data_IF_392978389255
#
_entry.id   IF_392978389255
#
_cell.length_a   1.000
_cell.length_b   1.000
_cell.length_c   1.000
_cell.angle_alpha   90.00
_cell.angle_beta   90.00
_cell.angle_gamma   90.00
#
_symmetry.space_group_name_H-M   'P 1'
#
loop_
_entity.id
_entity.type
_entity.pdbx_description
1 polymer ?
#
# COMPACT_ATOMS: atom_id res chain seq x y z
N UNK A 1 -10.20 19.93 -20.87
CA UNK A 1 -11.36 18.90 -19.80
C UNK A 1 -10.73 17.98 -18.84
N UNK A 2 -10.67 18.34 -17.86
CA UNK A 2 -10.83 17.37 -16.74
C UNK A 2 -11.66 16.32 -16.47
N UNK A 3 -11.43 14.94 -16.89
CA UNK A 3 -12.35 14.23 -16.78
C UNK A 3 -12.05 13.60 -15.62
N UNK A 4 -13.00 13.90 -14.61
CA UNK A 4 -13.07 13.42 -12.99
C UNK A 4 -12.82 11.92 -13.49
N UNK A 5 -11.62 11.33 -12.78
CA UNK A 5 -11.66 10.33 -12.39
C UNK A 5 -12.77 9.47 -11.78
N UNK A 6 -13.40 7.90 -12.39
CA UNK A 6 -14.60 7.43 -12.16
C UNK A 6 -14.22 6.80 -10.66
N UNK A 7 -15.18 6.49 -9.99
CA UNK A 7 -14.67 5.98 -8.63
C UNK A 7 -15.22 4.42 -8.95
N UNK A 8 -14.62 3.37 -8.08
CA UNK A 8 -14.58 1.76 -8.54
C UNK A 8 -15.95 1.16 -7.57
N UNK A 9 -16.28 0.22 -7.99
CA UNK A 9 -17.19 -0.47 -7.23
C UNK A 9 -16.68 -1.90 -6.40
N UNK A 10 -14.93 -1.95 -6.94
CA UNK A 10 -14.32 -3.17 -6.65
C UNK A 10 -13.38 -3.24 -5.81
N UNK A 11 -13.03 -2.14 -4.98
CA UNK A 11 -11.93 -1.59 -4.04
C UNK A 11 -11.98 -2.05 -2.60
N UNK A 12 -13.32 -2.71 -2.03
CA UNK A 12 -13.52 -3.16 -1.13
C UNK A 12 -14.39 -2.33 -0.51
N UNK A 13 -14.58 -1.94 1.09
CA UNK A 13 -15.06 -1.14 1.93
C UNK A 13 -14.47 -0.52 2.94
N UNK A 14 -12.79 -0.72 3.09
CA UNK A 14 -12.52 -0.06 4.15
C UNK A 14 -12.95 1.43 4.33
N UNK A 15 -13.33 1.96 5.58
CA UNK A 15 -13.89 3.00 5.52
C UNK A 15 -13.27 3.99 6.46
N UNK A 16 -12.46 5.16 6.04
CA UNK A 16 -11.24 5.96 7.24
C UNK A 16 -12.34 7.33 7.52
N UNK A 17 -13.15 7.88 8.66
CA UNK A 17 -14.32 8.52 8.28
C UNK A 17 -13.00 10.16 8.66
N UNK A 18 -13.61 11.17 7.63
CA UNK A 18 -12.80 12.53 7.89
C UNK A 18 -13.62 13.29 7.67
N UNK A 19 -12.76 14.68 8.28
CA UNK A 19 -14.04 16.15 8.49
C UNK A 19 -13.91 16.34 7.22
N UNK A 20 -15.45 15.90 6.81
CA UNK A 20 -15.45 16.87 5.31
C UNK A 20 -17.04 16.98 5.43
N UNK A 21 -17.50 18.03 4.03
CA UNK A 21 -18.93 18.44 4.63
C UNK A 21 -19.38 17.64 2.90
N UNK A 22 -18.52 16.72 2.69
CA UNK A 22 -18.55 16.22 1.06
C UNK A 22 -18.65 14.74 1.17
N UNK A 23 -19.78 14.07 1.28
CA UNK A 23 -20.01 12.78 0.83
C UNK A 23 -18.89 12.14 -0.54
N UNK A 24 -19.05 12.79 -1.44
CA UNK A 24 -18.16 12.51 -2.61
C UNK A 24 -16.23 12.16 -2.15
N UNK A 25 -16.30 13.51 -1.43
CA UNK A 25 -14.78 13.53 -0.79
C UNK A 25 -13.85 12.76 0.05
N UNK A 26 -15.31 12.17 0.58
CA UNK A 26 -15.17 11.34 1.82
C UNK A 26 -15.10 9.80 1.11
N UNK A 27 -15.82 9.33 -0.25
CA UNK A 27 -15.52 8.51 -0.76
C UNK A 27 -14.36 8.25 -1.81
N UNK A 28 -14.02 9.55 -2.28
CA UNK A 28 -12.44 9.51 -3.10
C UNK A 28 -11.35 9.63 -2.21
N UNK A 29 -11.73 9.81 -0.63
CA UNK A 29 -10.49 9.85 0.31
C UNK A 29 -10.55 8.28 0.45
N UNK A 30 -11.47 7.68 0.88
CA UNK A 30 -11.90 6.21 0.89
C UNK A 30 -10.94 4.94 0.11
N UNK A 31 -11.12 5.32 -1.13
CA UNK A 31 -11.01 4.91 -2.44
C UNK A 31 -8.98 5.15 -2.05
N UNK A 32 -9.13 6.33 -2.40
CA UNK A 32 -7.29 6.99 -2.15
C UNK A 32 -6.57 6.02 -0.85
N UNK A 33 -6.94 5.98 0.30
CA UNK A 33 -6.49 5.05 1.06
C UNK A 33 -6.25 3.37 0.75
N UNK A 34 -7.60 3.05 0.47
CA UNK A 34 -7.23 1.52 0.18
C UNK A 34 -6.43 1.47 -1.29
N UNK A 35 -6.09 2.20 -2.27
CA UNK A 35 -5.34 2.43 -3.09
C UNK A 35 -3.86 2.30 -2.94
N UNK A 36 -3.44 2.70 -1.85
CA UNK A 36 -2.13 3.31 -0.70
C UNK A 36 -1.87 1.56 -0.59
N UNK A 37 -2.79 1.50 0.44
CA UNK A 37 -2.46 -0.34 1.02
C UNK A 37 -2.25 -1.37 0.09
N UNK A 38 -2.80 -1.02 -1.54
CA UNK A 38 -2.92 -1.69 -2.73
C UNK A 38 -1.31 -1.21 -2.96
N UNK A 39 -0.54 -0.44 -2.92
CA UNK A 39 0.55 0.36 -3.80
C UNK A 39 0.51 0.72 -4.84
N UNK A 40 -0.58 1.21 -4.99
CA UNK A 40 -0.78 1.85 -6.36
C UNK A 40 -1.42 3.43 -6.16
N UNK A 41 0.02 3.89 -5.72
CA UNK A 41 0.17 5.07 -5.14
C UNK A 41 -0.04 6.06 -6.14
N UNK A 42 -0.03 5.92 -7.40
CA UNK A 42 0.31 6.94 -8.92
C UNK A 42 -1.51 7.09 -8.60
N UNK A 43 -2.07 6.20 -8.64
CA UNK A 43 -3.58 5.93 -9.05
C UNK A 43 -4.47 6.91 -7.38
N UNK A 44 -3.85 6.53 -6.12
CA UNK A 44 -4.63 7.19 -4.98
C UNK A 44 -3.59 8.83 -5.41
N UNK A 45 -2.92 8.94 -5.79
CA UNK A 45 -3.16 10.62 -5.34
C UNK A 45 -3.55 10.94 -6.54
N UNK A 46 -4.04 10.37 -7.18
CA UNK A 46 -5.19 11.08 -8.36
C UNK A 46 -6.74 11.19 -7.74
N UNK A 47 -6.74 10.03 -6.59
CA UNK A 47 -8.14 9.93 -5.87
C UNK A 47 -8.00 11.05 -4.91
N UNK A 48 -7.13 11.20 -4.14
CA UNK A 48 -6.83 12.42 -3.27
C UNK A 48 -6.76 13.98 -3.79
N UNK A 49 -6.62 13.88 -4.51
CA UNK A 49 -7.00 15.00 -5.73
C UNK A 49 -8.09 15.65 -6.21
N UNK A 50 -9.23 14.53 -6.48
CA UNK A 50 -10.18 14.71 -6.62
C UNK A 50 -11.13 14.68 -5.30
N UNK A 51 -10.36 14.62 -4.06
CA UNK A 51 -11.23 14.40 -3.21
C UNK A 51 -10.98 15.65 -2.53
N UNK A 52 -9.45 16.48 -2.64
CA UNK A 52 -9.18 18.13 -2.61
C UNK A 52 -10.23 18.98 -3.08
N UNK A 53 -10.97 18.64 -4.79
CA UNK A 53 -11.79 19.15 -5.44
C UNK A 53 -13.28 19.33 -5.10
N UNK A 54 -13.56 17.98 -4.47
CA UNK A 54 -14.95 17.85 -3.89
C UNK A 54 -15.20 18.48 -2.45
N UNK A 55 -14.05 19.10 -1.67
CA UNK A 55 -13.93 19.68 -0.52
C UNK A 55 -12.00 20.41 -0.18
N UNK A 56 -12.29 21.58 -0.79
CA UNK A 56 -10.98 22.07 -0.92
C UNK A 56 -10.46 22.45 0.56
N UNK A 57 -11.72 22.63 1.55
CA UNK A 57 -11.21 22.83 2.80
C UNK A 57 -10.92 22.11 4.26
N UNK A 58 -11.62 20.58 3.92
CA UNK A 58 -11.20 19.31 4.37
C UNK A 58 -9.46 19.18 3.97
N UNK A 59 -8.53 19.41 5.60
CA UNK A 59 -7.52 18.93 5.55
C UNK A 59 -6.66 17.09 4.78
N UNK A 60 -7.37 16.71 4.98
CA UNK A 60 -7.17 15.24 4.72
C UNK A 60 -6.87 14.46 3.48
N UNK A 61 -8.17 15.08 2.97
CA UNK A 61 -7.22 15.09 1.22
C UNK A 61 -5.88 15.33 0.98
N UNK A 62 -5.79 16.41 1.56
CA UNK A 62 -4.38 17.19 0.90
C UNK A 62 -2.81 15.95 1.59
N UNK A 63 -3.65 15.52 3.38
CA UNK A 63 -2.17 14.94 3.79
C UNK A 63 -2.38 13.34 2.85
N UNK A 64 -3.48 13.11 2.90
CA UNK A 64 -3.96 11.79 1.23
C UNK A 64 -2.94 11.59 0.37
N UNK A 65 -2.67 13.00 -0.48
CA UNK A 65 -1.64 13.36 -1.82
C UNK A 65 -0.24 12.70 -0.91
N UNK A 66 -0.16 13.95 0.27
CA UNK A 66 1.64 13.93 0.71
C UNK A 66 1.58 12.25 0.84
N UNK A 67 0.83 11.70 1.77
CA UNK A 67 1.17 10.41 2.29
C UNK A 67 1.61 9.47 0.55
N UNK A 68 0.33 9.29 -0.50
CA UNK A 68 0.73 8.95 -1.30
C UNK A 68 1.92 8.93 -2.65
N UNK A 69 2.07 10.46 -2.32
CA UNK A 69 3.91 10.89 -2.86
C UNK A 69 5.01 9.90 -2.14
N UNK A 70 4.67 9.32 -0.85
CA UNK A 70 5.80 9.06 -0.06
C UNK A 70 5.97 7.60 -0.66
N UNK A 71 7.20 7.12 -0.11
CA UNK A 71 7.97 5.94 -0.61
C UNK A 71 7.16 4.54 0.12
N UNK A 72 7.46 3.55 -0.75
CA UNK A 72 6.99 2.14 0.13
C UNK A 72 8.21 1.52 -0.25
N UNK A 73 8.23 0.04 0.64
CA UNK A 73 8.76 -0.84 0.80
C UNK A 73 8.99 -1.47 -0.86
N UNK A 74 9.11 -1.26 -1.72
CA UNK A 74 8.72 -1.41 -3.16
C UNK A 74 9.32 -0.62 -4.46
N UNK A 75 9.17 0.73 -3.90
CA UNK A 75 9.49 1.97 -4.28
C UNK A 75 10.17 3.34 -3.51
N UNK A 76 11.18 3.38 -3.97
CA UNK A 76 12.00 4.95 -3.25
C UNK A 76 11.22 6.19 -3.99
N UNK A 77 10.99 7.32 -2.97
CA UNK A 77 10.39 8.48 -3.59
C UNK A 77 11.34 9.41 -4.75
N UNK A 78 11.28 9.70 -5.17
CA UNK A 78 12.00 11.03 -6.13
C UNK A 78 11.34 12.08 -5.56
N UNK A 79 12.76 12.92 -6.23
CA UNK A 79 12.86 14.82 -5.80
C UNK A 79 11.33 15.15 -6.04
N UNK A 80 11.01 15.07 -7.23
CA UNK A 80 9.54 15.51 -7.21
C UNK A 80 8.18 15.34 -7.05
N UNK A 81 8.48 13.33 -6.80
CA UNK A 81 7.49 13.55 -5.75
C UNK A 81 7.34 13.92 -4.08
N UNK A 82 8.98 14.37 -3.60
CA UNK A 82 9.10 14.80 -2.48
C UNK A 82 8.84 16.51 -2.22
N UNK A 83 8.80 17.31 -3.62
CA UNK A 83 8.85 18.48 -3.52
C UNK A 83 7.21 18.51 -3.46
N UNK A 84 6.26 17.69 -4.25
CA UNK A 84 4.54 17.92 -4.29
C UNK A 84 4.19 17.38 -2.91
N UNK A 85 5.02 16.42 -2.43
CA UNK A 85 4.26 15.98 -1.02
C UNK A 85 4.47 16.93 -0.23
N UNK A 86 5.33 17.30 -0.16
CA UNK A 86 5.91 19.09 1.29
C UNK A 86 5.24 19.41 0.64
N UNK A 87 4.44 20.19 -0.48
CA UNK A 87 3.14 21.45 -1.18
C UNK A 87 2.41 20.73 -0.44
N UNK A 88 1.91 19.46 -0.81
CA UNK A 88 0.85 18.81 -0.40
C UNK A 88 0.60 19.29 1.14
N UNK A 89 1.26 18.64 1.74
CA UNK A 89 1.12 18.83 3.14
C UNK A 89 1.48 20.30 3.97
N UNK A 90 1.98 21.11 3.38
CA UNK A 90 1.94 23.05 3.62
C UNK A 90 0.19 22.82 3.40
N UNK A 91 -0.64 22.83 2.32
CA UNK A 91 -2.32 22.48 2.21
C UNK A 91 -2.57 22.03 3.52
N UNK A 92 -2.51 20.75 4.03
CA UNK A 92 -3.14 19.98 4.63
C UNK A 92 -2.85 20.99 6.36
N UNK A 93 -1.69 21.31 6.64
CA UNK A 93 -1.15 22.23 7.90
C UNK A 93 -2.14 23.70 7.92
N UNK A 94 -1.89 24.54 6.56
CA UNK A 94 -3.39 25.44 6.50
C UNK A 94 -4.11 24.90 6.71
N UNK A 95 -5.35 24.01 6.65
CA UNK A 95 -6.75 23.97 6.92
C UNK A 95 -6.71 22.67 8.55
N UNK A 96 -5.37 22.46 8.87
CA UNK A 96 -6.00 21.84 10.38
C UNK A 96 -6.30 22.13 11.13
N UNK A 97 -6.83 23.72 11.27
CA UNK A 97 -8.10 23.78 12.35
C UNK A 97 -9.55 23.33 11.39
N UNK A 98 -9.71 23.23 10.35
CA UNK A 98 -10.76 22.42 10.28
C UNK A 98 -11.08 20.75 10.21
N UNK A 99 -10.00 20.11 11.34
CA UNK A 99 -9.19 18.88 11.15
C UNK A 99 -9.54 18.30 13.01
N UNK A 100 -10.13 17.53 12.47
CA UNK A 100 -10.37 16.73 13.94
C UNK A 100 -9.40 16.58 15.13
N UNK A 101 -9.09 15.86 16.25
CA UNK A 101 -7.70 15.96 17.01
C UNK A 101 -6.75 14.52 16.35
N UNK A 102 -7.58 14.01 16.06
CA UNK A 102 -7.48 12.59 15.21
C UNK A 102 -6.44 12.77 13.85
N UNK A 103 -7.35 13.17 12.94
CA UNK A 103 -6.98 13.62 11.76
C UNK A 103 -5.55 14.69 12.01
N UNK A 104 -5.74 15.46 12.93
CA UNK A 104 -4.11 17.00 12.86
C UNK A 104 -3.14 15.92 13.78
N UNK A 105 -3.16 14.73 14.54
CA UNK A 105 -2.05 13.88 14.90
C UNK A 105 -1.45 13.45 13.57
N UNK A 106 -2.03 13.00 12.66
CA UNK A 106 -1.77 12.14 11.09
C UNK A 106 -0.75 13.04 10.64
N UNK A 107 -1.57 14.86 10.31
CA UNK A 107 -1.22 15.43 9.68
C UNK A 107 0.42 16.27 9.98
N UNK A 108 0.72 16.04 11.39
CA UNK A 108 1.53 16.21 11.98
C UNK A 108 3.06 15.21 12.37
N UNK A 109 2.05 14.04 11.97
CA UNK A 109 3.05 13.02 11.98
C UNK A 109 3.65 13.37 10.87
N UNK A 110 2.82 12.84 9.43
CA UNK A 110 3.88 13.04 8.10
C UNK A 110 4.61 14.48 8.28
N UNK A 111 4.04 15.65 8.83
CA UNK A 111 5.01 16.34 8.75
C UNK A 111 6.21 16.38 8.94
N UNK A 112 6.82 15.36 9.68
CA UNK A 112 7.67 15.14 10.18
C UNK A 112 8.72 14.14 9.11
N UNK A 113 8.18 13.95 7.83
CA UNK A 113 8.92 12.77 6.73
C UNK A 113 9.25 13.76 5.79
N UNK A 114 8.95 15.27 5.37
CA UNK A 114 9.00 16.26 4.34
C UNK A 114 9.81 16.97 4.80
N UNK A 115 10.89 17.71 3.96
CA UNK A 115 11.48 19.23 4.61
C UNK A 115 11.97 20.06 3.54
N UNK A 116 11.83 21.36 3.88
CA UNK A 116 11.94 22.43 2.68
C UNK A 116 13.08 22.33 2.38
N UNK A 117 14.16 22.21 3.08
CA UNK A 117 15.73 21.34 2.61
C UNK A 117 15.88 20.26 1.58
N UNK A 118 16.17 21.29 0.46
CA UNK A 118 16.77 19.43 -0.30
C UNK A 118 17.98 18.67 -0.21
N UNK A 119 18.46 19.27 0.74
CA UNK A 119 19.65 18.27 1.27
C UNK A 119 19.37 17.49 2.27
N UNK A 120 18.28 17.72 3.11
CA UNK A 120 17.17 16.71 4.09
C UNK A 120 18.00 15.47 4.43
N UNK A 121 18.53 14.97 4.79
CA UNK A 121 18.67 12.87 4.73
C UNK A 121 17.17 12.23 5.07
N UNK A 122 17.39 11.47 3.72
CA UNK A 122 15.61 10.79 3.88
C UNK A 122 15.56 9.81 5.14
N UNK A 123 16.75 8.89 5.48
CA UNK A 123 16.60 8.00 6.49
C UNK A 123 16.61 9.08 7.59
N UNK A 124 16.65 10.05 8.12
CA UNK A 124 16.17 10.89 9.47
C UNK A 124 14.87 10.92 9.23
N UNK A 125 14.80 11.55 7.78
CA UNK A 125 13.28 11.97 7.87
C UNK A 125 12.17 10.88 7.74
N UNK A 126 12.89 9.60 7.05
CA UNK A 126 11.59 8.69 7.71
C UNK A 126 11.73 8.14 9.17
N UNK A 127 12.80 8.49 9.50
CA UNK A 127 12.79 7.24 11.16
C UNK A 127 12.31 8.80 12.36
N UNK A 128 11.93 10.04 11.72
CA UNK A 128 11.34 11.14 12.49
C UNK A 128 9.93 10.68 12.27
N UNK A 129 9.36 10.10 10.90
CA UNK A 129 8.27 10.27 10.91
C UNK A 129 8.33 8.31 11.71
N UNK A 130 8.61 7.48 11.42
CA UNK A 130 7.97 6.07 12.26
C UNK A 130 7.97 6.83 13.54
N UNK A 131 8.94 7.66 14.03
CA UNK A 131 8.70 7.79 15.40
C UNK A 131 7.24 8.66 15.94
N UNK A 132 7.06 9.54 15.05
CA UNK A 132 5.95 10.28 14.96
C UNK A 132 4.55 9.40 15.18
N UNK A 133 4.62 8.23 14.31
CA UNK A 133 3.31 7.68 13.64
C UNK A 133 3.28 6.52 15.21
N UNK A 134 4.59 6.11 15.92
CA UNK A 134 4.63 5.69 16.75
C UNK A 134 3.74 6.43 18.29
N UNK A 135 3.91 7.32 18.00
CA UNK A 135 3.09 8.69 19.26
C UNK A 135 1.98 8.74 18.96
N UNK A 136 1.32 8.56 17.08
CA UNK A 136 -0.33 8.67 17.18
C UNK A 136 -0.98 7.25 17.35
N UNK A 137 0.32 6.11 17.24
CA UNK A 137 -0.73 4.71 17.41
C UNK A 137 -0.65 4.54 19.36
N UNK A 138 0.21 5.28 19.85
CA UNK A 138 0.09 4.88 21.18
C UNK A 138 -1.07 5.92 21.57
N UNK A 139 -1.73 7.01 21.02
CA UNK A 139 -2.50 8.11 21.31
C UNK A 139 -3.88 7.05 21.00
N UNK A 140 -4.13 6.12 20.15
CA UNK A 140 -4.86 6.01 19.36
C UNK A 140 -5.16 4.77 19.02
N UNK A 141 -5.13 3.63 20.38
CA UNK A 141 -4.38 2.42 20.15
C UNK A 141 -5.76 1.25 19.54
N UNK A 142 -6.53 1.83 19.72
CA UNK A 142 -8.15 1.48 18.56
C UNK A 142 -8.15 1.62 17.27
N UNK A 143 -7.16 2.37 16.53
CA UNK A 143 -7.07 3.30 15.48
C UNK A 143 -6.53 2.16 14.25
N UNK A 144 -7.23 1.10 13.72
CA UNK A 144 -6.90 -0.26 12.97
C UNK A 144 -5.54 1.29 11.50
N UNK A 145 -5.74 2.09 11.23
CA UNK A 145 -4.87 2.77 10.33
C UNK A 145 -4.32 2.98 10.89
N UNK A 146 -3.99 3.73 12.01
CA UNK A 146 -2.36 4.22 13.25
C UNK A 146 -1.19 3.01 12.91
N UNK A 147 -1.94 1.98 13.53
CA UNK A 147 -1.05 0.73 13.96
C UNK A 147 -0.79 -0.07 11.97
N UNK A 148 -1.65 0.29 11.69
CA UNK A 148 -0.94 -0.19 9.97
C UNK A 148 -0.19 0.75 9.28
N UNK A 149 -0.17 1.87 9.49
CA UNK A 149 1.24 3.11 8.91
C UNK A 149 1.60 3.43 9.79
N UNK A 150 1.84 3.04 10.78
CA UNK A 150 3.29 2.82 11.71
C UNK A 150 4.17 1.67 11.38
N UNK A 151 3.47 0.52 11.45
CA UNK A 151 3.79 -0.85 10.75
C UNK A 151 4.51 -0.50 9.14
N UNK A 152 3.62 0.60 8.68
CA UNK A 152 4.60 0.53 7.10
C UNK A 152 5.79 1.40 6.96
N UNK A 153 5.55 2.45 8.15
CA UNK A 153 6.78 3.51 8.33
C UNK A 153 7.81 2.66 8.79
N UNK A 154 8.11 1.65 9.61
CA UNK A 154 8.78 0.72 10.01
C UNK A 154 9.81 0.33 9.33
N UNK A 155 8.47 -0.06 8.16
CA UNK A 155 9.29 -1.45 6.94
C UNK A 155 9.56 -0.38 6.00
N UNK A 156 9.31 0.36 5.64
CA UNK A 156 10.31 2.05 4.74
C UNK A 156 11.31 1.80 5.52
N UNK A 157 12.15 1.99 6.71
CA UNK A 157 13.56 2.29 7.47
C UNK A 157 14.78 0.85 7.26
N UNK A 158 13.58 -0.74 6.79
CA UNK A 158 14.42 -1.69 5.92
C UNK A 158 13.81 -2.28 4.98
N UNK A 159 13.63 -1.76 3.96
CA UNK A 159 12.51 -2.42 2.74
C UNK A 159 13.60 -3.74 2.65
N UNK A 160 12.11 -5.17 2.65
CA UNK A 160 12.57 -6.08 2.32
C UNK A 160 13.80 -7.11 3.08
N UNK A 161 14.49 -6.24 4.36
CA UNK A 161 15.39 -6.33 5.13
C UNK A 161 14.66 -7.09 6.76
N UNK A 162 13.68 -8.01 6.27
CA UNK A 162 13.07 -8.39 7.43
C UNK A 162 13.66 -9.49 8.41
N UNK A 163 14.16 -10.46 7.68
CA UNK A 163 14.45 -12.10 8.26
C UNK A 163 15.80 -12.84 7.53
N UNK A 164 17.03 -12.48 8.36
CA UNK A 164 18.19 -13.33 7.86
C UNK A 164 18.04 -14.82 7.23
N UNK A 165 18.98 -15.36 6.32
CA UNK A 165 18.70 -16.59 5.99
C UNK A 165 18.38 -17.30 6.57
N UNK A 166 18.89 -17.24 8.03
CA UNK A 166 18.83 -18.57 9.14
C UNK A 166 17.55 -18.43 10.22
N UNK A 167 16.70 -17.45 9.84
CA UNK A 167 15.23 -17.11 9.96
C UNK A 167 15.18 -16.38 11.35
N UNK A 168 16.33 -15.79 11.83
CA UNK A 168 16.24 -14.64 12.37
C UNK A 168 15.44 -13.16 12.11
N UNK A 169 14.91 -12.67 13.03
CA UNK A 169 14.45 -10.90 12.53
C UNK A 169 15.57 -9.84 12.58
N UNK A 170 15.25 -9.57 11.73
CA UNK A 170 16.74 -8.29 11.64
C UNK A 170 15.85 -6.70 11.88
N UNK A 171 16.71 -5.56 12.82
CA UNK A 171 15.97 -4.37 12.96
C UNK A 171 14.52 -4.41 13.29
N UNK A 172 13.86 -4.11 13.16
CA UNK A 172 12.89 -3.37 14.31
C UNK A 172 11.62 -4.52 13.46
N UNK A 173 11.46 -5.50 12.89
CA UNK A 173 10.63 -6.99 12.51
C UNK A 173 9.97 -7.41 13.69
N UNK A 174 10.53 -7.96 14.61
CA UNK A 174 9.43 -7.96 15.97
C UNK A 174 8.58 -6.75 16.00
N UNK A 175 8.64 -5.95 16.45
CA UNK A 175 8.12 -4.71 16.08
C UNK A 175 6.65 -4.14 15.63
N UNK A 176 7.35 -4.37 14.05
CA UNK A 176 6.21 -4.87 13.07
C UNK A 176 5.22 -5.43 12.94
N UNK A 177 5.81 -7.00 12.95
CA UNK A 177 4.75 -8.14 13.09
C UNK A 177 4.21 -8.05 14.40
N UNK A 178 4.66 -7.83 15.54
CA UNK A 178 3.69 -7.55 16.33
C UNK A 178 2.76 -6.43 16.42
N UNK A 179 3.19 -5.22 16.29
CA UNK A 179 1.87 -4.05 15.55
C UNK A 179 1.04 -4.50 14.63
N UNK A 180 1.29 -5.18 13.37
CA UNK A 180 0.11 -6.15 12.81
C UNK A 180 -1.12 -6.60 13.15
N UNK A 181 -0.15 -7.81 14.07
CA UNK A 181 -0.72 -8.73 14.52
C UNK A 181 -2.23 -8.04 15.66
N UNK A 182 -1.28 -7.06 16.36
CA UNK A 182 -2.27 -6.18 17.24
C UNK A 182 -3.46 -5.38 16.45
N UNK A 183 -3.09 -4.83 15.10
CA UNK A 183 -4.17 -4.73 14.33
C UNK A 183 -4.90 -5.66 14.13
N UNK A 184 -4.48 -6.52 13.35
CA UNK A 184 -5.33 -7.73 12.79
C UNK A 184 -6.39 -8.26 14.26
N UNK A 185 -6.12 -8.05 15.31
CA UNK A 185 -6.52 -8.70 16.29
C UNK A 185 -7.96 -7.57 16.37
N UNK A 186 -7.59 -6.14 15.78
CA UNK A 186 -8.85 -5.06 16.36
C UNK A 186 -9.47 -5.07 15.34
N UNK A 187 -9.35 -5.53 14.08
CA UNK A 187 -9.90 -5.10 12.38
C UNK A 187 -8.97 -6.59 11.54
N UNK A 188 -9.60 -7.72 11.49
CA UNK A 188 -9.26 -8.75 10.75
C UNK A 188 -8.96 -9.03 9.38
N UNK A 189 -10.31 -7.67 8.98
CA UNK A 189 -10.35 -7.86 7.28
C UNK A 189 -9.78 -6.12 7.04
N UNK A 190 -8.42 -6.04 8.18
CA UNK A 190 -8.26 -4.61 7.27
C UNK A 190 -7.46 -4.94 6.38
N UNK A 191 -7.05 -4.26 5.07
CA UNK A 191 -6.73 -4.42 3.72
C UNK A 191 -5.12 -4.78 3.62
N UNK A 192 -4.81 -3.06 3.91
CA UNK A 192 -2.77 -2.78 3.96
C UNK A 192 -3.10 -3.39 5.76
N UNK A 193 -3.40 -4.21 6.53
CA UNK A 193 -2.50 -5.12 7.33
C UNK A 193 -2.60 -6.12 7.14
N UNK A 194 -3.16 -7.03 6.61
CA UNK A 194 -3.41 -7.99 6.05
C UNK A 194 -1.91 -7.84 4.49
N UNK A 195 -1.88 -7.11 4.10
CA UNK A 195 -1.02 -7.09 3.00
C UNK A 195 0.99 -7.15 4.02
N UNK A 196 0.66 -5.90 4.46
CA UNK A 196 1.58 -5.47 4.81
C UNK A 196 2.48 -6.33 5.92
N UNK A 197 1.49 -7.63 6.91
CA UNK A 197 1.87 -8.79 7.52
C UNK A 197 2.38 -9.69 6.55
N UNK A 198 1.55 -9.89 5.34
CA UNK A 198 2.07 -10.81 4.59
C UNK A 198 3.93 -10.63 4.02
N UNK A 199 3.92 -9.42 3.61
CA UNK A 199 5.26 -9.45 3.44
C UNK A 199 6.07 -9.09 4.69
N UNK A 200 5.65 -8.93 5.61
CA UNK A 200 6.38 -8.77 7.34
C UNK A 200 7.15 -10.96 7.37
N UNK A 201 6.19 -11.63 7.04
CA UNK A 201 5.75 -12.87 7.66
C UNK A 201 6.73 -13.88 6.62
N UNK A 202 6.52 -13.68 5.20
CA UNK A 202 6.55 -14.46 4.21
C UNK A 202 8.04 -14.70 4.09
N UNK A 203 9.07 -14.48 5.39
CA UNK A 203 10.50 -14.68 4.49
C UNK A 203 10.92 -15.11 6.20
N UNK A 204 9.80 -15.15 7.27
CA UNK A 204 10.32 -16.12 8.21
C UNK A 204 9.90 -17.88 8.23
N UNK A 205 10.72 -18.01 9.45
CA UNK A 205 10.36 -19.51 9.62
C UNK A 205 9.52 -19.97 9.98
N UNK A 206 8.21 -19.27 10.00
CA UNK A 206 6.81 -19.10 9.84
C UNK A 206 5.57 -18.49 9.04
N UNK A 207 5.99 -18.64 7.86
CA UNK A 207 5.24 -17.79 7.28
C UNK A 207 3.54 -18.32 7.03
N UNK A 208 3.31 -19.55 7.63
CA UNK A 208 1.58 -19.77 7.75
C UNK A 208 1.21 -18.76 8.94
N UNK A 209 1.63 -18.46 9.29
CA UNK A 209 1.28 -17.49 10.19
C UNK A 209 0.34 -16.34 9.48
N UNK A 210 0.48 -15.86 8.03
CA UNK A 210 -0.32 -14.71 7.51
C UNK A 210 -1.08 -15.73 6.72
N UNK A 211 -1.50 -17.06 6.84
CA UNK A 211 -2.38 -17.78 5.94
C UNK A 211 -4.02 -17.26 6.01
N UNK A 212 -4.40 -16.95 6.87
CA UNK A 212 -5.63 -15.96 7.38
C UNK A 212 -5.44 -14.97 6.37
N UNK A 213 -4.66 -13.89 6.33
CA UNK A 213 -4.80 -12.48 5.95
C UNK A 213 -5.04 -13.21 4.32
N UNK A 214 -3.72 -14.48 4.15
CA UNK A 214 -3.76 -14.78 2.10
C UNK A 214 -5.23 -15.49 1.57
N UNK A 215 -5.88 -15.65 2.54
CA UNK A 215 -7.22 -16.14 2.54
C UNK A 215 -8.81 -15.27 2.21
N UNK A 216 -8.35 -14.09 2.68
CA UNK A 216 -9.11 -13.19 2.96
C UNK A 216 -8.89 -11.87 1.66
N UNK A 217 -7.61 -11.25 1.71
CA UNK A 217 -7.40 -10.24 0.81
C UNK A 217 -7.55 -10.37 -0.31
N UNK A 218 -7.90 -11.02 -1.57
CA UNK A 218 -8.53 -10.95 -2.35
C UNK A 218 -9.79 -10.81 -2.23
N UNK A 219 -10.63 -10.99 -1.51
CA UNK A 219 -11.92 -10.83 -0.92
C UNK A 219 -12.47 -9.20 -0.74
N UNK A 220 -11.30 -8.96 0.14
CA UNK A 220 -11.31 -7.20 0.72
C UNK A 220 -10.85 -6.21 -0.38
N UNK A 221 -10.20 -7.03 -1.57
CA UNK A 221 -10.14 -5.41 -2.48
C UNK A 221 -10.22 -6.34 -3.48
N UNK A 222 -11.21 -6.97 -4.50
CA UNK A 222 -10.63 -7.59 -5.63
C UNK A 222 -10.73 -6.75 -6.45
N UNK A 223 -10.67 -5.36 -6.99
CA UNK A 223 -10.27 -4.76 -8.31
C UNK A 223 -8.71 -4.47 -8.06
N UNK A 224 -7.72 -4.41 -6.88
CA UNK A 224 -6.44 -4.34 -6.74
C UNK A 224 -5.50 -5.60 -6.96
N UNK A 225 -5.35 -5.60 -8.43
CA UNK A 225 -4.49 -7.11 -8.65
C UNK A 225 -3.06 -7.39 -7.93
N UNK A 226 -2.41 -6.25 -7.27
CA UNK A 226 -1.34 -6.60 -6.26
C UNK A 226 -2.25 -7.07 -4.78
N UNK A 227 -2.93 -6.53 -4.41
CA UNK A 227 -4.24 -7.45 -2.99
C UNK A 227 -4.29 -8.64 -3.83
N UNK A 228 -4.25 -9.02 -4.98
CA UNK A 228 -5.23 -10.41 -5.41
C UNK A 228 -4.25 -11.60 -5.47
N UNK A 229 -2.54 -11.38 -5.87
CA UNK A 229 -1.47 -11.70 -6.29
C UNK A 229 -0.97 -11.74 -4.81
N UNK A 230 -1.34 -11.18 -3.69
CA UNK A 230 -0.31 -11.55 -2.22
C UNK A 230 -0.35 -12.64 -1.41
N UNK A 231 -1.57 -13.63 -1.84
CA UNK A 231 -1.39 -14.95 -1.12
C UNK A 231 -0.51 -15.70 -1.87
N UNK A 232 -0.04 -15.84 -2.80
CA UNK A 232 0.85 -16.16 -3.75
C UNK A 232 2.41 -16.36 -2.85
N UNK A 233 2.51 -15.39 -2.44
CA UNK A 233 4.15 -15.23 -1.26
C UNK A 233 3.51 -16.34 -0.39
N UNK A 234 2.59 -16.65 0.50
CA UNK A 234 2.86 -17.34 1.42
C UNK A 234 2.54 -18.89 0.71
N UNK A 235 1.43 -19.01 -0.02
CA UNK A 235 1.23 -20.62 -0.86
C UNK A 235 2.71 -20.71 -1.13
N UNK A 236 3.56 -20.16 -2.21
CA UNK A 236 4.78 -20.39 -2.58
C UNK A 236 5.54 -20.93 -1.40
N UNK A 237 5.46 -20.10 -0.51
CA UNK A 237 6.30 -20.65 0.99
C UNK A 237 5.62 -21.92 1.63
N UNK A 238 4.57 -22.19 1.26
CA UNK A 238 4.38 -23.56 1.78
C UNK A 238 4.12 -24.75 0.91
N UNK A 239 4.75 -24.47 -0.13
CA UNK A 239 4.62 -25.24 -1.35
C UNK A 239 3.29 -25.85 -1.84
N UNK A 240 2.29 -24.78 -1.83
CA UNK A 240 1.05 -24.71 -2.28
C UNK A 240 1.00 -24.30 -3.63
N UNK A 241 1.46 -24.17 -4.15
CA UNK A 241 2.25 -23.78 -5.80
C UNK A 241 0.88 -23.80 -6.77
N UNK A 242 -0.10 -25.02 -6.57
CA UNK A 242 -1.24 -24.86 -7.47
C UNK A 242 -2.00 -23.07 -7.49
N UNK A 243 -2.47 -23.08 -5.71
CA UNK A 243 -2.69 -22.11 -5.10
C UNK A 243 -2.45 -20.85 -5.73
N UNK A 244 -0.87 -20.78 -5.63
CA UNK A 244 0.03 -19.81 -6.00
C UNK A 244 -0.69 -19.24 -7.41
N UNK A 245 -0.62 -20.45 -8.12
CA UNK A 245 -0.77 -19.96 -9.43
C UNK A 245 -2.03 -19.37 -9.89
N UNK A 246 -3.02 -20.37 -9.35
CA UNK A 246 -4.82 -19.69 -9.22
C UNK A 246 -5.07 -18.20 -8.99
N UNK A 247 -3.86 -17.75 -7.45
CA UNK A 247 -4.17 -16.27 -7.40
C UNK A 247 -3.83 -15.49 -8.14
N UNK A 248 -2.14 -15.80 -8.90
CA UNK A 248 -1.44 -15.00 -9.98
C UNK A 248 -2.16 -15.15 -11.45
N UNK A 249 -2.41 -16.02 -12.01
CA UNK A 249 -3.70 -15.83 -12.91
C UNK A 249 -4.63 -14.89 -12.91
N UNK A 250 -5.85 -15.05 -11.64
CA UNK A 250 -6.61 -13.78 -11.17
C UNK A 250 -6.24 -12.41 -11.25
N UNK A 251 -5.00 -12.70 -10.23
CA UNK A 251 -4.29 -11.12 -10.34
C UNK A 251 -3.95 -10.83 -11.79
N UNK A 252 -3.13 -11.23 -12.71
CA UNK A 252 -3.48 -11.11 -13.90
C UNK A 252 -4.88 -10.70 -14.82
N UNK A 253 -5.38 -10.98 -14.81
CA UNK A 253 -6.81 -10.72 -15.19
C UNK A 253 -7.29 -9.35 -14.46
N UNK A 254 -7.18 -9.63 -13.19
CA UNK A 254 -7.71 -8.14 -12.73
C UNK A 254 -6.50 -7.01 -13.05
N UNK A 255 -5.45 -7.09 -13.11
CA UNK A 255 -4.32 -6.20 -13.90
C UNK A 255 -4.82 -5.55 -15.13
N UNK A 256 -5.21 -6.85 -16.10
CA UNK A 256 -5.07 -6.71 -17.53
C UNK A 256 -6.41 -5.66 -17.52
N UNK A 257 -7.62 -6.13 -16.92
CA UNK A 257 -8.94 -5.11 -17.07
C UNK A 257 -8.82 -3.77 -16.71
N UNK A 258 -7.76 -3.40 -15.65
CA UNK A 258 -7.50 -2.22 -14.91
C UNK A 258 -6.45 -1.47 -15.82
N UNK A 259 -5.71 -2.14 -16.89
CA UNK A 259 -4.89 -1.24 -17.92
C UNK A 259 -5.90 -1.29 -18.69
N UNK A 260 -6.73 -1.89 -19.49
CA UNK A 260 -7.96 -1.16 -20.82
C UNK A 260 -8.09 0.07 -20.39
N UNK A 261 -8.88 0.34 -18.89
CA UNK A 261 -9.52 1.80 -18.62
C UNK A 261 -8.62 2.68 -18.15
N UNK A 262 -7.17 2.15 -18.10
CA UNK A 262 -5.95 3.38 -17.72
C UNK A 262 -5.90 4.37 -18.56
N UNK A 263 -5.89 5.82 -18.07
CA UNK A 263 -6.00 6.92 -18.71
C UNK A 263 -4.91 7.93 -18.87
N UNK A 264 -4.05 7.36 -17.34
CA UNK A 264 -3.12 7.87 -17.14
C UNK A 264 -0.83 7.07 -17.21
N UNK A 265 -0.14 7.66 -17.08
CA UNK A 265 0.88 7.09 -17.94
C UNK A 265 1.41 6.88 -16.06
N UNK A 266 2.22 5.98 -15.37
CA UNK A 266 2.84 5.39 -14.57
C UNK A 266 3.45 3.94 -14.32
N UNK A 267 4.04 3.69 -12.96
CA UNK A 267 4.90 2.77 -12.84
C UNK A 267 4.16 1.53 -12.72
N UNK A 268 2.77 1.56 -12.16
CA UNK A 268 2.36 0.17 -11.86
C UNK A 268 2.41 -0.94 -12.93
N UNK A 269 1.66 -0.07 -14.59
CA UNK A 269 2.31 -1.71 -15.93
C UNK A 269 3.69 -1.69 -15.94
N UNK A 270 4.80 -1.04 -15.69
CA UNK A 270 5.82 -1.65 -15.35
C UNK A 270 6.28 -2.26 -14.50
N UNK A 271 5.94 -1.78 -13.16
CA UNK A 271 6.08 -2.44 -11.96
C UNK A 271 5.24 -4.15 -11.61
N UNK A 272 4.30 -3.20 -11.04
CA UNK A 272 3.78 -4.71 -9.86
C UNK A 272 2.74 -5.55 -11.02
N UNK A 273 1.89 -5.38 -12.63
CA UNK A 273 1.85 -6.16 -13.79
C UNK A 273 3.31 -7.03 -13.80
N UNK A 274 4.12 -6.78 -14.27
CA UNK A 274 5.20 -7.45 -14.66
C UNK A 274 5.69 -8.40 -13.63
N UNK A 275 5.08 -7.80 -12.61
CA UNK A 275 6.21 -8.81 -10.96
C UNK A 275 4.76 -9.60 -10.88
N UNK A 276 3.73 -9.63 -10.92
CA UNK A 276 2.46 -10.65 -10.73
C UNK A 276 2.60 -12.06 -11.64
N UNK A 277 2.93 -11.39 -13.59
CA UNK A 277 3.34 -12.45 -14.28
C UNK A 277 4.86 -13.15 -14.03
N UNK A 278 5.74 -12.58 -14.03
CA UNK A 278 6.77 -13.39 -13.10
C UNK A 278 6.76 -14.06 -12.42
N UNK A 279 6.02 -13.69 -11.07
CA UNK A 279 5.56 -14.73 -9.64
C UNK A 279 4.93 -15.90 -10.22
N UNK A 280 3.91 -15.79 -11.16
CA UNK A 280 3.27 -16.97 -12.25
C UNK A 280 3.93 -17.28 -13.02
N UNK A 281 4.84 -16.75 -13.77
CA UNK A 281 6.14 -17.94 -14.50
C UNK A 281 6.72 -18.90 -13.52
N UNK A 282 7.35 -18.35 -12.26
CA UNK A 282 8.30 -18.74 -11.30
C UNK A 282 7.11 -20.08 -11.15
N UNK A 283 5.76 -19.86 -10.07
CA UNK A 283 5.27 -20.55 -9.67
C UNK A 283 4.74 -22.10 -10.74
N UNK A 284 4.63 -22.06 -12.06
CA UNK A 284 3.95 -22.50 -12.69
C UNK A 284 5.92 -23.53 -13.41
N UNK A 285 6.62 -22.96 -13.34
CA UNK A 285 7.94 -23.61 -13.14
C UNK A 285 7.97 -24.54 -12.41
N UNK A 286 7.94 -24.40 -10.91
CA UNK A 286 7.89 -25.03 -9.75
C UNK A 286 6.55 -26.69 -10.36
N UNK A 287 5.76 -26.02 -10.64
CA UNK A 287 4.14 -27.21 -11.03
C UNK A 287 4.96 -28.32 -12.08
N UNK A 288 6.05 -27.61 -12.50
CA UNK A 288 6.44 -28.73 -14.18
C UNK A 288 5.11 -27.85 -15.09
N UNK A 289 4.64 -27.20 -15.32
CA UNK A 289 3.56 -26.38 -16.34
C UNK A 289 4.32 -25.78 -17.26
N UNK A 290 5.28 -26.02 -17.70
CA UNK A 290 6.08 -26.04 -19.10
C UNK A 290 5.53 -25.15 -20.27
N UNK A 291 4.59 -25.27 -20.71
CA UNK A 291 4.14 -24.97 -22.04
C UNK A 291 3.10 -23.98 -21.65
N UNK A 292 2.66 -23.47 -19.91
CA UNK A 292 2.00 -22.44 -19.70
C UNK A 292 3.57 -21.35 -19.34
N UNK A 293 3.90 -21.88 -18.28
CA UNK A 293 5.12 -21.11 -18.04
C UNK A 293 5.91 -20.17 -19.13
N UNK A 294 6.16 -21.06 -20.25
CA UNK A 294 6.91 -20.53 -21.20
C UNK A 294 6.03 -19.51 -21.75
N UNK A 295 4.56 -19.15 -21.96
CA UNK A 295 3.65 -18.83 -22.88
C UNK A 295 3.32 -17.48 -21.28
N UNK A 296 3.84 -17.21 -20.57
CA UNK A 296 3.53 -16.41 -19.21
C UNK A 296 5.04 -15.62 -19.45
N UNK A 297 6.06 -16.41 -19.73
CA UNK A 297 7.39 -15.78 -20.13
C UNK A 297 7.10 -14.90 -20.90
N UNK A 298 6.74 -15.51 -22.34
CA UNK A 298 6.47 -14.73 -23.83
C UNK A 298 5.21 -13.12 -23.31
N UNK A 299 4.27 -13.00 -22.81
CA UNK A 299 3.39 -12.07 -22.23
C UNK A 299 4.34 -11.06 -21.52
N UNK A 300 5.17 -11.76 -20.81
CA UNK A 300 6.14 -10.97 -19.89
C UNK A 300 7.04 -10.11 -20.24
N UNK A 301 7.74 -10.98 -21.09
CA UNK A 301 8.87 -10.32 -22.79
C UNK A 301 7.64 -9.12 -23.20
N UNK A 302 6.51 -9.55 -24.00
CA UNK A 302 6.17 -8.08 -24.31
C UNK A 302 5.33 -7.22 -24.11
N UNK A 303 5.40 -7.48 -22.36
CA UNK A 303 5.12 -6.30 -21.58
C UNK A 303 5.91 -5.05 -21.08
N UNK A 304 7.44 -5.90 -20.66
CA UNK A 304 8.76 -4.73 -20.61
C UNK A 304 9.52 -4.49 -21.58
N UNK A 305 9.14 -4.98 -22.81
CA UNK A 305 10.06 -4.61 -24.31
C UNK A 305 9.06 -2.90 -24.60
#
# INVERSE_FOLDING_TARGET
>A
VSTAVPLYDNLGSLHHPITTASPEAQQYFDQGLRLVYAFNHEKATHFFEEATRHDPDAAMPYWGVALALGPNINAPMDKEQERRAYDALQQALTRREHAGPQERAYIKALATRYSPNPNAKRETLDQAYADAMREVWKRYPDDSDAGTLYAEALMDLQPRSFWTLDGQPTGRTEEIVATLERVLTLDPDHPGACHYYIHAVEASPKPERALSCAERLPALVPGAGHLVHMPGHIYLRLGRYQEAAERNFHAAAVDQEYLKHRHLPGSYPTGYYPHNLHFLWAVLTMEGRSREAIQVARDLHQVVS
#
